data_IF_659950279414
#
_entry.id   IF_659950279414
#
_cell.length_a   1.000
_cell.length_b   1.000
_cell.length_c   1.000
_cell.angle_alpha   90.00
_cell.angle_beta   90.00
_cell.angle_gamma   90.00
#
_symmetry.space_group_name_H-M   'P 1'
#
loop_
_entity.id
_entity.type
_entity.pdbx_description
1 polymer ?
#
# COMPACT_ATOMS: atom_id res chain seq x y z
N UNK A 1 -3.52 -23.65 -4.20
CA UNK A 1 -2.70 -22.40 -4.09
C UNK A 1 -1.78 -21.69 -5.24
N UNK A 2 -1.33 -22.02 -5.68
CA UNK A 2 -1.36 -21.53 -7.68
C UNK A 2 -1.68 -20.11 -7.27
N UNK A 3 -3.07 -20.20 -7.61
CA UNK A 3 -3.99 -18.99 -8.01
C UNK A 3 -3.80 -17.79 -7.28
N UNK A 4 -3.59 -17.57 -5.75
CA UNK A 4 -3.16 -17.00 -4.54
C UNK A 4 -1.94 -16.71 -4.70
N UNK A 5 -0.85 -17.44 -4.87
CA UNK A 5 0.49 -17.12 -5.33
C UNK A 5 0.50 -15.98 -6.23
N UNK A 6 -0.09 -16.37 -7.55
CA UNK A 6 -0.67 -15.11 -8.69
C UNK A 6 -1.12 -14.10 -8.89
N UNK A 7 -2.08 -13.88 -7.88
CA UNK A 7 -2.96 -13.05 -7.64
C UNK A 7 -2.34 -11.81 -6.95
N UNK A 8 -1.05 -12.37 -5.97
CA UNK A 8 -0.91 -11.15 -5.03
C UNK A 8 0.33 -11.33 -4.70
N UNK A 9 0.78 -12.30 -4.29
CA UNK A 9 2.44 -12.65 -4.27
C UNK A 9 3.31 -11.70 -5.01
N UNK A 10 2.87 -12.19 -6.87
CA UNK A 10 3.63 -11.87 -7.80
C UNK A 10 3.24 -9.85 -7.51
N UNK A 11 1.92 -9.49 -7.77
CA UNK A 11 1.96 -8.21 -7.55
C UNK A 11 3.25 -7.39 -6.45
N UNK A 12 3.13 -8.29 -5.40
CA UNK A 12 3.04 -7.16 -4.29
C UNK A 12 4.80 -7.60 -4.53
N UNK A 13 5.13 -8.68 -4.59
CA UNK A 13 6.84 -8.66 -4.59
C UNK A 13 7.51 -7.93 -6.17
N UNK A 14 6.45 -7.21 -6.81
CA UNK A 14 7.03 -6.35 -8.12
C UNK A 14 6.78 -4.96 -7.80
N UNK A 15 5.68 -4.57 -6.73
CA UNK A 15 5.69 -2.97 -6.10
C UNK A 15 6.66 -2.88 -5.15
N UNK A 16 7.20 -3.99 -4.33
CA UNK A 16 8.49 -3.75 -3.59
C UNK A 16 9.45 -3.63 -4.79
N UNK A 17 10.27 -4.93 -5.30
CA UNK A 17 11.21 -4.71 -5.83
C UNK A 17 11.04 -3.52 -7.27
N UNK A 18 9.96 -2.98 -7.71
CA UNK A 18 10.28 -1.55 -8.26
C UNK A 18 10.51 -0.52 -7.07
N UNK A 19 10.15 -0.20 -5.86
CA UNK A 19 10.31 0.56 -5.31
C UNK A 19 11.76 0.59 -4.65
N UNK A 20 11.93 -0.79 -4.35
CA UNK A 20 13.81 -0.83 -4.10
C UNK A 20 14.70 -0.57 -4.99
N UNK A 21 14.10 -0.55 -5.91
CA UNK A 21 15.26 -0.27 -7.15
C UNK A 21 15.35 1.22 -7.39
N UNK A 22 14.22 1.82 -7.51
CA UNK A 22 14.83 3.56 -7.55
C UNK A 22 14.70 4.32 -6.35
N UNK A 23 14.12 3.70 -5.02
CA UNK A 23 15.08 4.12 -4.16
C UNK A 23 16.64 4.01 -3.80
N UNK A 24 16.83 3.06 -4.23
CA UNK A 24 18.59 2.84 -4.19
C UNK A 24 18.82 3.89 -5.47
N UNK A 25 18.30 3.94 -6.72
CA UNK A 25 18.92 4.71 -7.47
C UNK A 25 19.23 6.31 -7.25
N UNK A 26 18.06 6.50 -6.41
CA UNK A 26 17.55 8.38 -6.18
C UNK A 26 18.01 8.50 -4.44
N UNK A 27 19.06 7.24 -3.75
CA UNK A 27 19.74 7.56 -2.75
C UNK A 27 18.39 8.05 -1.73
N UNK A 28 17.36 7.38 -1.59
CA UNK A 28 16.61 7.93 -0.59
C UNK A 28 16.62 7.09 0.39
N UNK A 29 15.96 8.13 1.92
CA UNK A 29 16.35 8.04 3.13
C UNK A 29 14.82 7.91 3.55
N UNK A 30 14.37 7.28 4.44
CA UNK A 30 13.02 7.15 4.80
C UNK A 30 12.91 8.68 5.61
N UNK A 31 12.21 9.29 5.39
CA UNK A 31 11.23 10.52 6.31
C UNK A 31 9.85 10.61 6.81
N UNK A 32 9.63 11.52 7.53
CA UNK A 32 8.76 11.77 8.29
C UNK A 32 7.64 11.86 7.01
N UNK A 33 6.33 10.99 7.21
CA UNK A 33 5.60 10.90 6.08
C UNK A 33 4.46 12.82 6.23
N UNK A 34 4.98 13.24 5.24
CA UNK A 34 3.94 14.63 5.50
C UNK A 34 2.60 14.77 3.85
N UNK A 35 1.75 14.30 5.36
CA UNK A 35 0.70 14.43 4.44
C UNK A 35 -0.31 15.69 3.66
N UNK A 36 0.28 17.10 3.92
CA UNK A 36 -0.08 18.43 3.45
C UNK A 36 0.71 17.88 1.94
N UNK A 37 1.77 17.44 1.56
CA UNK A 37 2.23 16.92 0.09
C UNK A 37 1.78 15.81 -0.55
N UNK A 38 1.18 15.33 -0.05
CA UNK A 38 0.84 13.97 -0.60
C UNK A 38 -0.16 14.27 -1.53
N UNK A 39 -0.07 13.19 -2.75
CA UNK A 39 -0.85 13.48 -4.07
C UNK A 39 -2.35 13.01 -3.60
N UNK A 40 -3.21 13.18 -4.46
CA UNK A 40 -4.60 12.41 -4.16
C UNK A 40 -4.69 11.33 -4.01
N UNK A 41 -4.07 10.51 -5.05
CA UNK A 41 -3.57 8.89 -5.37
C UNK A 41 -2.68 8.42 -4.14
N UNK A 42 -1.55 9.49 -3.67
CA UNK A 42 -1.11 9.14 -2.30
C UNK A 42 -2.41 8.67 -0.73
N UNK A 43 -2.90 9.55 -1.08
CA UNK A 43 -4.24 10.28 0.00
C UNK A 43 -5.08 8.68 0.32
N UNK A 44 -5.60 8.52 -1.00
CA UNK A 44 -6.39 7.33 -1.61
C UNK A 44 -5.25 5.84 -1.23
N UNK A 45 -3.85 5.51 -1.43
CA UNK A 45 -3.31 4.39 -1.02
C UNK A 45 -3.30 4.63 0.59
N UNK A 46 -3.44 5.44 0.66
CA UNK A 46 -3.19 5.51 2.79
C UNK A 46 -4.76 5.34 3.44
N UNK A 47 -6.10 5.47 2.33
CA UNK A 47 -6.84 4.96 3.05
C UNK A 47 -7.48 3.70 3.00
N UNK A 48 -7.17 3.18 1.57
CA UNK A 48 -6.97 1.67 1.66
C UNK A 48 -6.09 1.06 2.50
N UNK A 49 -4.79 1.42 2.55
CA UNK A 49 -3.96 0.70 3.74
C UNK A 49 -4.99 0.72 5.04
N UNK A 50 -5.47 1.95 5.32
CA UNK A 50 -6.33 1.70 7.24
C UNK A 50 -7.30 0.77 6.40
N UNK A 51 -8.33 0.40 5.41
CA UNK A 51 -9.20 -0.21 5.25
C UNK A 51 -8.57 -1.45 5.48
N UNK A 52 -7.46 -1.70 4.92
CA UNK A 52 -6.69 -3.49 5.44
C UNK A 52 -6.63 -3.32 6.74
N UNK A 53 -6.11 -2.72 7.40
CA UNK A 53 -5.14 -2.88 8.56
C UNK A 53 -6.80 -3.18 9.56
N UNK A 54 -7.90 -2.63 9.28
CA UNK A 54 -9.09 -2.72 10.02
C UNK A 54 -9.57 -4.41 9.52
N UNK A 55 -10.06 -4.41 8.45
CA UNK A 55 -10.16 -5.66 8.00
C UNK A 55 -9.60 -7.06 8.84
N UNK A 56 -8.47 -7.08 8.36
CA UNK A 56 -7.33 -7.87 9.27
C UNK A 56 -7.61 -8.21 10.54
N UNK A 57 -7.73 -7.27 11.24
CA UNK A 57 -7.81 -6.49 12.73
C UNK A 57 -8.55 -6.94 13.07
N UNK A 58 -10.33 -6.98 12.51
CA UNK A 58 -11.09 -7.82 12.64
C UNK A 58 -11.35 -9.45 12.91
N UNK A 59 -10.75 -9.91 11.29
CA UNK A 59 -10.72 -11.03 11.25
C UNK A 59 -9.79 -12.03 12.29
N UNK A 60 -8.40 -11.43 12.79
CA UNK A 60 -7.35 -11.90 14.35
C UNK A 60 -8.76 -11.69 15.21
N UNK A 61 -9.22 -10.65 15.53
CA UNK A 61 -10.30 -10.58 16.81
C UNK A 61 -11.15 -11.70 16.97
N UNK A 62 -12.02 -11.92 16.09
CA UNK A 62 -13.24 -13.04 15.43
C UNK A 62 -12.69 -14.59 15.61
N UNK A 63 -10.99 -14.86 15.47
CA UNK A 63 -10.51 -16.06 15.28
C UNK A 63 -10.83 -16.56 14.02
N UNK A 64 -11.83 -15.86 12.75
CA UNK A 64 -12.08 -16.45 11.40
C UNK A 64 -10.84 -16.20 10.86
N UNK A 65 -9.95 -16.65 10.81
CA UNK A 65 -9.00 -16.29 9.88
C UNK A 65 -9.14 -17.21 8.39
N UNK A 66 -10.13 -18.16 7.98
CA UNK A 66 -10.69 -18.54 6.99
C UNK A 66 -11.06 -17.54 6.41
N UNK A 67 -12.00 -16.25 6.87
CA UNK A 67 -13.18 -15.38 5.89
C UNK A 67 -11.76 -14.40 5.78
N UNK A 68 -11.23 -14.14 6.57
CA UNK A 68 -9.64 -13.47 6.18
C UNK A 68 -8.80 -13.53 4.95
N UNK A 69 -8.95 -15.09 4.59
CA UNK A 69 -7.49 -15.45 4.05
C UNK A 69 -8.63 -15.34 2.26
N UNK A 70 -10.09 -15.15 2.90
CA UNK A 70 -10.72 -15.50 1.41
C UNK A 70 -11.24 -14.25 0.86
N UNK A 71 -11.86 -14.54 -0.40
CA UNK A 71 -12.69 -13.06 -1.05
C UNK A 71 -13.68 -12.41 -0.41
N UNK A 72 -13.77 -13.33 1.09
CA UNK A 72 -15.18 -13.20 2.15
C UNK A 72 -14.78 -11.22 3.08
N UNK A 73 -14.03 -11.59 3.16
CA UNK A 73 -13.41 -10.14 3.89
C UNK A 73 -13.24 -8.95 2.97
N UNK A 74 -12.99 -9.11 1.83
CA UNK A 74 -12.87 -7.63 0.69
C UNK A 74 -11.44 -6.91 1.48
N UNK A 75 -10.21 -7.65 2.50
CA UNK A 75 -8.90 -7.45 2.62
C UNK A 75 -7.97 -7.60 1.21
N UNK A 76 -8.21 -8.87 0.48
CA UNK A 76 -7.92 -9.43 -0.55
C UNK A 76 -7.58 -8.12 -1.57
N UNK A 77 -9.09 -7.62 -2.06
CA UNK A 77 -9.68 -7.14 -3.16
C UNK A 77 -8.57 -5.50 -2.85
N UNK A 78 -8.98 -5.05 -1.31
CA UNK A 78 -8.35 -3.90 -1.31
C UNK A 78 -6.28 -3.89 -1.02
N UNK A 79 -5.87 -4.75 -0.87
CA UNK A 79 -4.61 -5.25 -0.95
C UNK A 79 -4.02 -5.13 -1.90
N UNK A 80 -5.26 -5.93 -3.29
CA UNK A 80 -4.55 -5.67 -4.54
C UNK A 80 -4.18 -4.26 -5.33
N UNK A 81 -5.69 -4.11 -4.84
CA UNK A 81 -5.80 -2.32 -5.72
C UNK A 81 -4.35 -1.52 -4.73
N UNK A 82 -4.26 -1.38 -3.70
CA UNK A 82 -2.95 -1.28 -3.15
C UNK A 82 -1.66 -1.65 -4.13
N UNK A 83 -1.62 -2.63 -4.04
CA UNK A 83 -0.32 -2.97 -5.10
C UNK A 83 -0.49 -2.96 -6.29
N UNK A 84 -1.34 -2.22 -6.91
CA UNK A 84 -1.69 -2.04 -8.47
C UNK A 84 -1.47 -0.64 -8.31
N UNK A 85 -1.93 -0.06 -7.37
CA UNK A 85 -1.71 1.63 -7.54
C UNK A 85 -0.27 1.57 -6.81
N UNK A 86 0.35 1.30 -6.32
CA UNK A 86 2.10 0.95 -6.12
C UNK A 86 2.89 0.97 -7.16
N UNK A 87 2.28 0.42 -8.15
CA UNK A 87 2.84 0.74 -9.67
C UNK A 87 2.35 1.92 -10.44
N UNK A 88 3.30 3.24 -10.18
CA UNK A 88 3.49 4.14 -11.05
C UNK A 88 4.81 4.42 -12.09
N UNK A 89 4.67 4.25 -13.44
CA UNK A 89 5.38 5.10 -14.33
C UNK A 89 5.90 6.05 -14.13
N UNK A 90 4.92 7.05 -12.53
CA UNK A 90 5.55 8.74 -12.28
C UNK A 90 7.05 8.48 -11.83
N UNK A 91 7.33 7.32 -11.14
CA UNK A 91 8.56 7.57 -10.37
C UNK A 91 10.01 7.28 -11.84
N UNK A 92 9.67 7.88 -12.79
CA UNK A 92 10.42 7.97 -13.88
C UNK A 92 11.11 9.36 -14.31
N UNK A 93 10.58 10.46 -13.20
CA UNK A 93 11.23 11.69 -13.42
C UNK A 93 11.72 12.24 -12.29
N UNK A 94 12.88 13.09 -12.19
CA UNK A 94 13.59 13.52 -11.03
C UNK A 94 13.23 13.28 -9.52
N UNK A 95 14.21 12.94 -9.04
CA UNK A 95 14.20 12.46 -7.56
C UNK A 95 14.14 13.65 -6.49
N UNK A 96 14.53 14.38 -7.24
CA UNK A 96 14.74 16.30 -6.22
C UNK A 96 13.54 16.82 -5.97
N UNK A 97 12.31 16.43 -6.76
CA UNK A 97 11.13 17.29 -6.69
C UNK A 97 10.33 16.92 -5.21
N UNK A 98 10.23 18.07 -4.62
CA UNK A 98 9.40 17.11 -3.24
C UNK A 98 8.21 16.66 -3.05
N UNK A 99 7.43 16.80 -4.26
CA UNK A 99 6.43 15.74 -5.14
C UNK A 99 6.67 14.47 -5.05
N UNK A 100 7.54 14.06 -5.34
CA UNK A 100 8.23 12.99 -5.95
C UNK A 100 8.82 11.99 -4.73
N UNK A 101 9.59 12.98 -3.33
CA UNK A 101 9.87 12.47 -2.19
C UNK A 101 8.83 11.94 -1.00
N UNK A 102 7.18 13.14 -1.40
CA UNK A 102 6.21 12.72 -0.59
C UNK A 102 5.62 11.28 -1.24
N UNK A 103 5.66 10.90 -2.43
CA UNK A 103 5.07 9.52 -3.02
C UNK A 103 6.26 8.80 -2.37
N UNK A 104 7.38 8.39 -2.53
CA UNK A 104 8.39 7.78 -2.20
C UNK A 104 7.95 7.51 -0.36
N UNK A 105 8.14 8.27 0.16
CA UNK A 105 7.41 8.75 1.81
C UNK A 105 6.09 8.24 1.98
N UNK A 106 5.22 8.03 1.14
CA UNK A 106 3.80 7.35 1.43
C UNK A 106 4.05 6.12 1.08
N UNK A 107 4.56 5.55 0.12
CA UNK A 107 4.90 4.08 -0.61
C UNK A 107 5.85 3.20 0.65
N UNK A 108 6.87 3.76 0.72
CA UNK A 108 7.67 3.02 1.94
C UNK A 108 6.96 2.51 3.24
N UNK A 109 5.98 3.90 3.91
CA UNK A 109 5.10 3.98 4.61
C UNK A 109 4.46 2.74 4.49
N UNK A 110 3.36 2.79 3.85
CA UNK A 110 2.06 1.73 3.43
C UNK A 110 3.52 0.46 2.82
N UNK A 111 4.42 0.32 2.37
CA UNK A 111 4.99 -1.08 2.36
C UNK A 111 5.32 -1.68 3.32
N UNK A 112 5.84 -0.95 4.43
CA UNK A 112 6.28 -1.11 5.49
C UNK A 112 4.76 -1.71 6.61
N UNK A 113 4.24 -1.17 6.60
CA UNK A 113 3.03 -1.24 7.73
C UNK A 113 1.92 -2.30 6.95
N UNK A 114 2.02 -2.58 5.69
CA UNK A 114 1.64 -3.77 5.04
C UNK A 114 1.79 -5.15 5.36
N UNK A 115 3.29 -5.27 5.46
CA UNK A 115 4.23 -6.33 5.73
C UNK A 115 4.23 -6.60 7.22
N UNK A 116 3.89 -5.56 8.27
CA UNK A 116 3.39 -5.78 9.54
C UNK A 116 2.01 -6.50 9.39
N UNK A 117 1.35 -6.35 9.08
CA UNK A 117 -0.18 -6.61 8.70
C UNK A 117 -0.28 -8.32 7.98
N UNK A 118 0.49 -8.26 7.19
CA UNK A 118 0.83 -9.41 6.41
C UNK A 118 1.16 -10.72 7.37
N UNK A 119 2.38 -10.45 8.40
CA UNK A 119 3.14 -11.17 8.90
C UNK A 119 2.37 -12.59 9.75
N UNK A 120 1.13 -12.38 9.92
CA UNK A 120 0.16 -13.77 10.40
C UNK A 120 -0.06 -14.39 9.76
N UNK A 121 0.13 -14.21 8.19
CA UNK A 121 -0.76 -14.72 7.36
C UNK A 121 0.22 -15.55 6.64
N UNK A 122 1.27 -14.79 6.42
CA UNK A 122 2.65 -14.79 4.87
C UNK A 122 4.39 -14.07 6.04
N UNK A 123 4.44 -14.96 6.66
CA UNK A 123 5.15 -14.99 7.88
C UNK A 123 6.71 -14.51 7.02
N UNK A 124 7.29 -15.78 6.18
CA UNK A 124 8.48 -15.51 5.36
C UNK A 124 8.33 -14.24 4.15
N UNK A 125 7.29 -14.09 3.78
CA UNK A 125 6.68 -13.03 2.90
C UNK A 125 6.77 -12.04 3.37
N UNK A 126 6.12 -11.49 4.76
CA UNK A 126 6.31 -10.32 5.17
C UNK A 126 7.52 -10.08 6.10
N UNK A 127 8.95 -11.00 6.18
CA UNK A 127 9.66 -10.91 7.02
C UNK A 127 10.79 -10.19 5.92
N UNK A 128 10.70 -10.91 4.74
CA UNK A 128 11.53 -10.69 3.88
C UNK A 128 11.29 -9.15 3.60
N UNK A 129 10.48 -8.29 3.09
CA UNK A 129 9.82 -7.22 2.81
C UNK A 129 10.29 -6.30 3.80
N UNK A 130 10.08 -6.65 5.07
CA UNK A 130 10.22 -5.53 5.91
C UNK A 130 11.56 -5.15 6.04
N UNK A 131 12.64 -6.42 6.09
CA UNK A 131 14.06 -6.43 6.53
C UNK A 131 14.69 -5.94 5.13
N UNK A 132 13.99 -5.70 4.46
CA UNK A 132 14.60 -5.13 3.39
C UNK A 132 14.58 -3.60 3.04
N UNK A 133 13.31 -3.34 3.79
CA UNK A 133 12.55 -1.97 3.68
C UNK A 133 13.39 -1.32 5.24
N UNK A 134 13.67 -2.20 5.89
CA UNK A 134 13.71 -1.35 7.46
C UNK A 134 15.58 -1.45 7.86
N UNK A 135 15.70 -3.14 7.14
CA UNK A 135 17.18 -3.18 7.67
C UNK A 135 16.98 -3.82 9.28
N UNK A 136 15.19 -3.42 9.92
CA UNK A 136 15.13 -4.56 11.36
C UNK A 136 15.33 -6.00 11.62
N UNK A 137 15.32 -6.29 12.60
CA UNK A 137 15.91 -7.30 13.42
C UNK A 137 14.42 -8.64 12.83
N UNK A 138 13.34 -8.32 13.19
CA UNK A 138 12.24 -8.97 12.11
C UNK A 138 10.94 -7.84 12.25
N UNK A 139 9.78 -8.85 11.15
CA UNK A 139 8.47 -8.06 11.73
C UNK A 139 7.73 -8.28 12.36
N UNK A 140 7.77 -9.66 12.78
CA UNK A 140 7.53 -10.64 14.20
C UNK A 140 7.82 -9.94 15.57
N UNK A 141 8.82 -8.71 15.69
CA UNK A 141 8.88 -8.55 17.00
C UNK A 141 8.22 -6.99 16.66
N UNK A 142 7.97 -6.57 15.86
CA UNK A 142 6.94 -5.37 16.06
C UNK A 142 5.41 -5.23 16.48
N UNK A 143 5.23 -4.41 17.30
CA UNK A 143 3.45 -4.32 17.32
C UNK A 143 3.24 -3.83 16.05
N UNK A 144 1.77 -4.30 16.53
CA UNK A 144 0.98 -3.95 15.61
C UNK A 144 0.64 -2.51 14.71
N UNK A 145 0.22 -2.61 13.77
CA UNK A 145 0.34 -1.14 13.03
C UNK A 145 -0.30 -0.04 13.42
N UNK A 146 -0.32 1.06 14.30
CA UNK A 146 -0.67 2.13 14.92
C UNK A 146 -2.08 2.30 13.75
N UNK A 147 -3.34 2.65 14.25
CA UNK A 147 -4.86 2.78 13.47
C UNK A 147 -4.06 4.36 13.11
N UNK A 148 -4.73 4.72 11.72
CA UNK A 148 -4.77 6.41 11.52
C UNK A 148 -6.40 6.61 11.05
N UNK A 149 -7.33 7.25 11.58
CA UNK A 149 -8.45 7.79 11.15
C UNK A 149 -8.67 8.74 10.16
N UNK A 150 -7.40 9.35 10.40
CA UNK A 150 -7.37 10.65 9.67
C UNK A 150 -6.87 10.20 8.25
N UNK A 151 -6.14 9.26 7.94
CA UNK A 151 -5.99 8.61 6.69
C UNK A 151 -7.15 8.33 5.62
N UNK A 152 -8.65 7.92 6.50
CA UNK A 152 -9.67 7.50 6.04
C UNK A 152 -10.39 8.52 5.51
N UNK A 153 -10.52 8.60 4.22
CA UNK A 153 -11.58 9.58 2.76
C UNK A 153 -12.44 8.38 2.24
N UNK A 154 -13.40 8.00 2.66
CA UNK A 154 -14.63 7.35 1.59
C UNK A 154 -14.91 8.10 0.59
N UNK A 155 -15.26 9.23 0.41
CA UNK A 155 -15.95 10.35 -0.40
C UNK A 155 -14.68 9.84 -1.36
N UNK A 156 -12.89 10.79 -1.47
CA UNK A 156 -12.14 10.00 -2.14
C UNK A 156 -12.16 9.15 -3.14
N UNK A 157 -12.51 7.32 -1.97
CA UNK A 157 -12.27 5.81 -2.18
C UNK A 157 -13.29 5.87 -3.04
N UNK A 158 -14.94 6.14 -2.63
CA UNK A 158 -15.82 5.84 -3.89
C UNK A 158 -15.89 6.49 -5.29
N UNK A 159 -15.59 7.67 -5.10
CA UNK A 159 -15.13 8.43 -6.41
C UNK A 159 -13.61 7.34 -7.29
N UNK A 160 -12.84 7.28 -6.72
CA UNK A 160 -11.53 6.60 -7.41
C UNK A 160 -12.19 5.02 -7.99
N UNK A 161 -13.14 4.71 -6.96
CA UNK A 161 -13.05 2.99 -7.16
C UNK A 161 -14.19 2.93 -8.62
N UNK A 162 -15.31 4.02 -8.24
CA UNK A 162 -16.03 4.48 -9.55
C UNK A 162 -15.40 4.57 -10.90
N UNK A 163 -14.65 5.19 -10.82
CA UNK A 163 -13.68 5.52 -12.06
C UNK A 163 -12.83 4.31 -12.98
N UNK A 164 -13.02 3.12 -12.37
CA UNK A 164 -12.21 1.66 -12.24
C UNK A 164 -11.45 1.81 -13.96
N UNK A 165 -10.17 1.89 -13.31
CA UNK A 165 -9.12 1.06 -14.36
C UNK A 165 -8.70 1.87 -15.34
N UNK A 166 -7.57 3.11 -14.69
CA UNK A 166 -6.44 3.47 -15.99
C UNK A 166 -5.23 3.47 -15.23
N UNK A 167 -4.05 2.99 -15.54
CA UNK A 167 -3.06 3.04 -14.85
C UNK A 167 -2.52 4.12 -14.95
N UNK A 168 -3.13 5.19 -15.97
CA UNK A 168 -2.45 6.49 -16.19
C UNK A 168 -3.68 7.48 -15.97
N UNK A 169 -3.92 7.94 -14.82
CA UNK A 169 -4.69 9.08 -15.17
C UNK A 169 -3.80 10.80 -14.84
N UNK A 170 -3.11 10.84 -16.46
CA UNK A 170 -2.78 11.51 -17.35
C UNK A 170 -4.48 11.78 -18.04
N UNK A 171 -5.04 13.16 -17.95
CA UNK A 171 -5.59 13.57 -18.65
C UNK A 171 -6.74 12.66 -18.77
N UNK A 172 -8.18 13.68 -18.38
CA UNK A 172 -9.78 13.43 -19.02
C UNK A 172 -10.87 12.54 -18.31
N UNK A 173 -10.68 13.30 -16.59
CA UNK A 173 -12.03 13.48 -15.46
C UNK A 173 -12.24 14.79 -15.49
N UNK A 174 -12.25 15.56 -16.99
CA UNK A 174 -13.14 17.21 -17.22
C UNK A 174 -14.09 17.41 -15.99
N UNK A 175 -14.27 18.34 -15.88
CA UNK A 175 -14.92 19.49 -14.83
C UNK A 175 -16.25 18.88 -15.10
N UNK A 176 -16.96 18.56 -14.61
CA UNK A 176 -18.62 17.96 -14.12
C UNK A 176 -19.17 18.20 -12.70
N UNK A 177 -18.76 19.16 -11.86
CA UNK A 177 -19.75 19.52 -10.63
C UNK A 177 -20.66 20.77 -11.37
N UNK A 178 -22.23 20.40 -12.17
CA UNK A 178 -22.45 21.92 -12.06
C UNK A 178 -23.56 21.75 -10.46
#
# INVERSE_FOLDING_TARGET
MEEALRTYLIPLWNAYHFFCTYANIAGYRPGVLELARASRLDRYILSKLERVKQRVAAVAENYDIVSGCTKRCGAHRDAQQLVHLAEPAAFLEESDKPENRAAYDVLYFVLREFAQVAAPLAPFIAETLYRGLCGGESVHLCDWPAAHPEHVDEALESRTDRCGRSPIWGGRCGNGIG
#
